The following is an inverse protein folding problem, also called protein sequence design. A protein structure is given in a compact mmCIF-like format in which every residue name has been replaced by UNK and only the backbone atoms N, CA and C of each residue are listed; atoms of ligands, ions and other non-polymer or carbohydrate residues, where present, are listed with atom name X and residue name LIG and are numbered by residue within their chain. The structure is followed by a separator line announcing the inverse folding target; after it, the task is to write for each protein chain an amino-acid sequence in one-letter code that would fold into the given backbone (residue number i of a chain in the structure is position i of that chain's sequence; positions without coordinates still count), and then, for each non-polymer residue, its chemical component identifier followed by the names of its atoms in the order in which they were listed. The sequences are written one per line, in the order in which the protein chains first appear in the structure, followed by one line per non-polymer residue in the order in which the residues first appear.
data_IF_976164694992
#
_entry.id   IF_976164694992
#
_cell.length_a   1.000
_cell.length_b   1.000
_cell.length_c   1.000
_cell.angle_alpha   90.00
_cell.angle_beta   90.00
_cell.angle_gamma   90.00
#
_symmetry.space_group_name_H-M   'P 1'
#
loop_
_entity.id
_entity.type
_entity.pdbx_description
1 polymer ?
#
# COMPACT_ATOMS: atom_id res chain seq x y z
N UNK A 1 57.49 40.75 -22.52
CA UNK A 1 56.78 41.36 -21.08
C UNK A 1 55.69 41.26 -21.51
N UNK A 2 54.58 40.88 -20.71
CA UNK A 2 53.00 42.00 -20.71
C UNK A 2 52.58 42.53 -21.70
N UNK A 3 51.02 42.19 -22.18
CA UNK A 3 49.79 42.14 -21.44
C UNK A 3 49.06 41.34 -22.51
N UNK A 4 47.81 41.69 -21.36
CA UNK A 4 46.53 41.18 -21.31
C UNK A 4 45.34 40.60 -22.47
N UNK A 5 45.04 39.16 -21.83
CA UNK A 5 43.81 39.15 -22.39
C UNK A 5 42.25 40.12 -22.24
N UNK A 6 41.36 39.55 -23.07
CA UNK A 6 40.10 40.07 -23.03
C UNK A 6 39.24 39.21 -23.44
N UNK A 7 38.04 39.01 -22.19
CA UNK A 7 37.57 38.17 -22.60
C UNK A 7 36.11 38.16 -23.28
N UNK A 8 35.20 37.68 -24.02
CA UNK A 8 34.33 37.88 -24.34
C UNK A 8 33.43 36.46 -25.24
N UNK A 9 32.76 36.06 -24.92
CA UNK A 9 32.28 34.58 -25.40
C UNK A 9 30.88 34.00 -24.92
N UNK A 10 29.95 34.53 -24.80
CA UNK A 10 28.49 33.54 -24.28
C UNK A 10 28.71 32.57 -24.00
N UNK A 11 28.68 32.34 -22.47
CA UNK A 11 28.00 31.46 -21.56
C UNK A 11 26.63 31.03 -21.91
N UNK A 12 26.34 30.29 -22.54
CA UNK A 12 24.73 29.97 -22.93
C UNK A 12 25.07 28.84 -21.62
N UNK A 13 24.05 29.43 -20.53
CA UNK A 13 23.25 29.24 -19.32
C UNK A 13 21.74 27.85 -19.67
N UNK A 14 22.53 26.70 -20.26
CA UNK A 14 21.45 26.14 -20.34
C UNK A 14 21.06 25.61 -19.14
N UNK A 15 20.06 25.93 -18.33
CA UNK A 15 19.39 25.47 -17.52
C UNK A 15 18.73 24.27 -17.90
N UNK A 16 19.59 22.89 -17.23
CA UNK A 16 18.69 21.66 -17.77
C UNK A 16 17.60 21.85 -16.36
N UNK A 17 16.16 21.84 -17.48
CA UNK A 17 15.39 20.97 -16.32
C UNK A 17 15.87 19.91 -15.49
N UNK A 18 16.36 19.49 -14.06
CA UNK A 18 16.25 18.24 -13.78
C UNK A 18 14.78 18.20 -13.36
N UNK A 19 14.06 17.19 -13.85
CA UNK A 19 12.81 16.66 -13.92
C UNK A 19 13.09 15.86 -12.72
N UNK A 20 12.31 16.18 -11.35
CA UNK A 20 12.82 15.09 -10.52
C UNK A 20 12.06 13.36 -11.29
N UNK A 21 13.60 12.85 -10.85
CA UNK A 21 13.19 11.88 -11.16
C UNK A 21 12.38 10.43 -9.85
N UNK A 22 10.91 11.10 -10.26
CA UNK A 22 10.58 10.28 -9.54
C UNK A 22 10.90 8.36 -9.80
N UNK A 23 11.21 7.77 -8.88
CA UNK A 23 11.44 6.14 -8.87
C UNK A 23 10.24 5.45 -9.75
N UNK A 24 10.29 5.03 -10.86
CA UNK A 24 9.56 4.26 -11.44
C UNK A 24 8.55 3.56 -10.57
N UNK A 25 7.57 3.41 -10.03
CA UNK A 25 7.06 2.06 -8.87
C UNK A 25 6.79 0.97 -9.90
N UNK A 26 7.25 -0.04 -8.70
CA UNK A 26 6.98 -1.49 -9.19
C UNK A 26 5.99 -1.99 -9.67
N UNK A 27 5.82 -3.03 -10.67
CA UNK A 27 4.55 -2.93 -11.48
C UNK A 27 3.59 -3.61 -10.31
N UNK A 28 2.30 -3.54 -10.07
CA UNK A 28 1.70 -3.99 -9.37
C UNK A 28 1.28 -5.60 -9.85
N UNK A 29 1.59 -6.31 -8.92
CA UNK A 29 0.87 -7.97 -9.58
C UNK A 29 0.40 -7.94 -10.22
N UNK A 30 -0.09 -8.64 -11.10
CA UNK A 30 -1.43 -9.19 -11.97
C UNK A 30 -1.68 -10.61 -10.47
N UNK A 31 -3.26 -10.07 -10.60
CA UNK A 31 -3.78 -11.46 -10.30
C UNK A 31 -3.49 -11.83 -8.51
N UNK A 32 -4.06 -12.85 -7.94
CA UNK A 32 -3.53 -13.62 -6.79
C UNK A 32 -2.24 -13.68 -6.51
N UNK A 33 -1.59 -13.12 -5.63
CA UNK A 33 -0.34 -13.51 -4.92
C UNK A 33 -0.34 -14.17 -4.13
N UNK A 34 0.52 -15.09 -3.26
CA UNK A 34 0.19 -15.98 -1.87
C UNK A 34 0.98 -15.34 -1.22
N UNK A 35 0.78 -15.20 0.02
CA UNK A 35 1.55 -14.50 1.34
C UNK A 35 1.78 -16.19 2.07
N UNK A 36 2.41 -16.42 2.05
CA UNK A 36 3.13 -17.77 2.44
C UNK A 36 4.24 -18.31 3.78
N UNK A 37 4.58 -17.14 4.20
CA UNK A 37 5.41 -16.68 5.63
C UNK A 37 4.71 -17.44 6.71
N UNK A 38 3.19 -17.93 7.05
CA UNK A 38 3.11 -19.07 7.78
C UNK A 38 2.30 -20.40 7.31
N UNK A 39 2.20 -20.82 8.30
CA UNK A 39 1.79 -22.19 7.85
C UNK A 39 0.26 -22.33 7.35
N UNK A 40 -0.30 -21.14 7.35
CA UNK A 40 -1.61 -20.38 6.78
C UNK A 40 -1.56 -19.85 6.04
N UNK A 41 -1.49 -20.20 4.13
CA UNK A 41 -0.97 -19.00 3.59
C UNK A 41 -2.52 -18.62 3.13
N UNK A 42 -1.94 -17.39 3.12
CA UNK A 42 -3.21 -16.30 1.97
C UNK A 42 -3.14 -16.19 0.82
N UNK A 43 -4.16 -16.56 0.44
CA UNK A 43 -4.43 -15.75 -1.23
C UNK A 43 -5.01 -13.95 -0.97
N UNK A 44 -3.83 -12.84 -2.14
CA UNK A 44 -4.05 -11.32 -1.77
C UNK A 44 -4.36 -11.42 -3.26
N UNK A 45 -5.03 -10.54 -3.54
CA UNK A 45 -5.27 -10.11 -5.34
C UNK A 45 -5.16 -8.45 -5.28
N UNK A 46 -4.00 -8.22 -5.67
CA UNK A 46 -4.21 -6.66 -6.10
C UNK A 46 -5.41 -5.98 -7.01
N UNK A 47 -6.01 -6.85 -7.45
CA UNK A 47 -6.62 -6.25 -8.76
C UNK A 47 -8.24 -6.19 -8.04
N UNK A 48 -8.79 -6.78 -6.82
CA UNK A 48 -10.17 -6.24 -6.41
C UNK A 48 -9.62 -5.66 -5.28
N UNK A 49 -8.56 -4.67 -4.70
CA UNK A 49 -8.27 -4.05 -3.82
C UNK A 49 -7.75 -2.27 -4.57
N UNK A 50 -8.04 -2.32 -6.20
CA UNK A 50 -7.54 -1.21 -6.98
C UNK A 50 -8.60 -0.32 -6.66
N UNK A 51 -9.44 -0.11 -5.74
CA UNK A 51 -10.28 0.94 -5.94
C UNK A 51 -10.48 1.24 -6.95
N UNK A 52 -11.29 0.09 -8.37
CA UNK A 52 -12.08 0.93 -8.87
C UNK A 52 -13.20 1.49 -8.20
N UNK A 53 -13.61 2.80 -8.71
CA UNK A 53 -15.05 4.10 -8.09
C UNK A 53 -15.74 3.31 -8.68
N UNK A 54 -16.64 2.51 -7.35
CA UNK A 54 -17.99 2.31 -7.19
C UNK A 54 -19.00 2.73 -7.83
N UNK A 55 -18.47 4.28 -7.56
CA UNK A 55 -19.69 5.11 -8.20
C UNK A 55 -19.99 5.05 -9.60
N UNK A 56 -18.98 4.37 -10.35
CA UNK A 56 -19.26 4.74 -11.72
C UNK A 56 -20.21 3.74 -12.62
N UNK A 57 -20.24 2.87 -11.36
CA UNK A 57 -21.50 1.70 -11.81
C UNK A 57 -22.30 1.51 -11.08
N UNK A 58 -22.31 2.36 -9.47
CA UNK A 58 -23.34 1.85 -8.53
C UNK A 58 -23.28 3.74 -8.02
N UNK A 59 -24.24 4.02 -8.69
CA UNK A 59 -24.62 5.80 -8.48
C UNK A 59 -25.49 6.25 -7.07
N UNK A 60 -25.97 5.08 -6.59
CA UNK A 60 -27.60 5.27 -5.60
C UNK A 60 -25.81 5.13 -4.61
N UNK A 61 -24.90 4.24 -4.55
CA UNK A 61 -24.06 4.13 -3.04
C UNK A 61 -23.72 5.06 -2.73
N UNK A 62 -24.25 4.75 -1.07
CA UNK A 62 -23.48 6.05 -0.38
C UNK A 62 -21.82 6.19 -0.20
N UNK A 63 -21.51 7.64 -0.03
CA UNK A 63 -20.14 8.01 -0.35
C UNK A 63 -18.81 7.64 0.70
N UNK A 64 -19.80 6.36 1.26
CA UNK A 64 -19.23 5.87 2.33
C UNK A 64 -18.17 5.30 2.60
N UNK A 65 -17.40 4.28 1.76
CA UNK A 65 -15.94 5.03 1.33
C UNK A 65 -15.67 6.72 0.89
N UNK A 66 -15.12 6.80 2.23
CA UNK A 66 -14.22 8.48 1.10
C UNK A 66 -13.67 7.74 -0.41
N UNK A 67 -13.58 8.23 -1.62
CA UNK A 67 -12.86 7.78 -2.03
C UNK A 67 -11.84 8.53 -1.91
N UNK A 68 -10.91 7.58 -1.41
CA UNK A 68 -9.08 7.69 -1.01
C UNK A 68 -9.26 8.06 -2.68
N UNK A 69 -9.50 9.59 -2.83
CA UNK A 69 -8.24 10.57 -3.63
C UNK A 69 -7.23 10.06 -3.13
N UNK A 70 -6.74 8.74 -3.27
CA UNK A 70 -5.52 8.23 -3.22
C UNK A 70 -5.06 8.70 -4.99
N UNK A 71 -3.87 9.57 -4.97
CA UNK A 71 -3.06 9.53 -5.86
C UNK A 71 -2.55 8.04 -6.27
N UNK A 72 -2.02 7.90 -7.45
CA UNK A 72 -1.16 6.62 -7.87
C UNK A 72 -0.29 6.66 -6.56
N UNK A 73 0.38 7.14 -6.08
CA UNK A 73 1.24 6.61 -4.87
C UNK A 73 0.59 6.02 -4.13
N UNK A 74 -0.33 6.91 -3.52
CA UNK A 74 -1.04 6.61 -2.16
C UNK A 74 -1.69 5.38 -2.24
N UNK A 75 -1.89 4.88 -3.26
CA UNK A 75 -2.94 3.47 -3.42
C UNK A 75 -2.02 2.64 -2.43
N UNK A 76 -0.82 2.22 -2.95
CA UNK A 76 0.51 1.57 -2.36
C UNK A 76 0.66 1.70 -0.82
N UNK A 77 0.46 3.09 -0.19
CA UNK A 77 0.71 2.93 1.24
C UNK A 77 -0.60 2.99 1.58
N UNK A 78 -1.49 2.87 1.45
CA UNK A 78 -2.74 2.02 2.08
C UNK A 78 -2.30 1.15 2.73
N UNK A 79 -1.50 -0.20 1.97
CA UNK A 79 -1.06 -1.14 2.24
C UNK A 79 0.70 -1.34 2.75
N UNK A 80 1.07 -0.79 2.22
CA UNK A 80 2.53 -0.52 2.31
C UNK A 80 2.92 1.03 3.19
N UNK A 81 3.00 0.88 4.48
CA UNK A 81 3.92 2.03 4.93
C UNK A 81 4.84 2.74 4.40
N UNK A 82 5.28 4.08 4.54
CA UNK A 82 6.56 4.58 4.24
C UNK A 82 7.67 4.16 5.52
N UNK A 83 8.63 3.71 5.05
CA UNK A 83 9.81 3.73 6.03
C UNK A 83 10.71 5.10 5.92
N UNK A 84 10.91 5.55 7.56
CA UNK A 84 11.23 6.72 6.97
C UNK A 84 11.21 8.12 6.49
N UNK A 85 9.68 8.20 6.16
CA UNK A 85 9.15 8.77 5.28
C UNK A 85 9.86 8.38 3.29
N UNK A 86 10.35 7.44 3.08
CA UNK A 86 10.62 6.79 2.22
C UNK A 86 9.67 5.61 1.91
N UNK A 87 9.59 5.15 0.58
CA UNK A 87 8.93 4.20 -0.34
C UNK A 87 9.92 2.87 -0.12
N UNK A 88 9.31 1.82 0.51
CA UNK A 88 10.10 0.80 1.11
C UNK A 88 10.86 -0.19 -0.03
N UNK A 89 12.34 -0.51 -0.52
CA UNK A 89 13.31 -1.06 -1.01
C UNK A 89 12.62 -2.72 -1.27
N UNK A 90 11.48 -3.24 -0.81
CA UNK A 90 10.73 -3.98 -0.83
C UNK A 90 9.13 -3.82 -0.24
N UNK A 91 8.30 -4.44 -0.99
CA UNK A 91 6.87 -4.52 -0.79
C UNK A 91 6.70 -6.35 -0.08
N UNK A 92 7.42 -6.83 0.30
CA UNK A 92 7.37 -8.25 1.70
C UNK A 92 7.33 -7.20 2.50
N UNK A 93 6.17 -7.59 2.95
CA UNK A 93 5.83 -7.12 5.00
C UNK A 93 6.95 -7.93 5.45
N UNK A 94 7.43 -9.44 4.95
CA UNK A 94 8.38 -10.25 5.58
C UNK A 94 9.99 -9.81 5.95
N UNK A 95 10.02 -9.03 5.06
CA UNK A 95 11.33 -8.38 4.95
C UNK A 95 11.55 -7.71 6.28
N UNK A 96 10.82 -7.19 6.67
CA UNK A 96 11.00 -6.20 8.05
C UNK A 96 10.25 -6.68 9.29
N UNK A 97 9.23 -7.49 8.95
CA UNK A 97 8.05 -8.03 9.99
C UNK A 97 8.36 -9.55 10.15
N UNK A 98 8.81 -10.44 10.93
CA UNK A 98 9.15 -11.50 11.20
C UNK A 98 7.65 -11.96 12.09
N UNK A 99 7.60 -13.48 11.51
CA UNK A 99 6.59 -14.52 12.09
C UNK A 99 6.90 -14.85 13.12
N UNK A 100 6.42 -13.98 14.45
CA UNK A 100 6.86 -15.00 16.14
C UNK A 100 5.47 -15.18 16.80
N UNK A 101 4.68 -16.20 16.78
CA UNK A 101 3.58 -16.61 17.59
C UNK A 101 3.46 -15.82 18.74
N UNK A 102 4.41 -15.72 19.48
CA UNK A 102 4.41 -15.01 20.93
C UNK A 102 4.35 -13.22 20.75
N UNK A 103 5.09 -12.82 19.59
CA UNK A 103 5.08 -11.23 19.61
C UNK A 103 3.65 -10.58 19.50
N UNK A 104 3.66 -9.70 20.64
CA UNK A 104 2.59 -9.11 20.46
C UNK A 104 2.71 -7.27 20.59
N UNK A 105 3.98 -7.26 19.85
CA UNK A 105 4.61 -5.63 19.35
C UNK A 105 3.25 -4.82 17.83
N UNK A 106 3.79 -3.73 17.54
CA UNK A 106 3.00 -3.48 16.61
C UNK A 106 3.62 -4.16 15.25
N UNK A 107 5.18 -4.35 15.64
CA UNK A 107 6.17 -5.07 14.42
C UNK A 107 5.73 -6.37 14.04
N UNK A 108 4.81 -7.14 15.10
CA UNK A 108 4.42 -8.59 14.90
C UNK A 108 3.80 -8.88 13.20
N UNK A 109 4.50 -9.64 12.63
CA UNK A 109 3.28 -10.30 11.27
C UNK A 109 2.40 -10.16 11.41
N UNK A 110 1.94 -11.10 12.33
CA UNK A 110 0.11 -11.16 12.82
C UNK A 110 0.05 -10.03 12.92
N UNK A 111 0.51 -8.98 13.54
CA UNK A 111 -0.34 -7.97 14.11
C UNK A 111 -0.88 -6.59 12.92
N UNK A 112 0.19 -6.97 12.38
CA UNK A 112 0.29 -5.60 11.15
C UNK A 112 -0.87 -6.13 10.26
N UNK A 113 -1.40 -7.42 10.50
CA UNK A 113 -2.36 -8.21 9.51
C UNK A 113 -3.76 -7.75 10.25
N UNK A 114 -3.61 -8.46 11.31
CA UNK A 114 -4.61 -8.23 12.21
C UNK A 114 -5.23 -7.78 13.11
N UNK A 115 -4.80 -6.96 13.29
CA UNK A 115 -5.09 -5.17 14.55
C UNK A 115 -6.36 -4.95 13.91
N UNK A 116 -7.27 -4.73 15.04
CA UNK A 116 -8.25 -4.11 14.45
C UNK A 116 -7.71 -2.83 15.15
N UNK A 117 -6.89 -2.27 15.87
CA UNK A 117 -6.80 -0.95 16.07
C UNK A 117 -5.25 -0.89 15.85
N UNK A 118 -4.79 0.37 15.53
CA UNK A 118 -3.46 0.69 14.60
C UNK A 118 -2.93 1.81 15.02
N UNK A 119 -2.03 2.29 15.55
CA UNK A 119 -1.27 3.85 15.56
C UNK A 119 -1.02 4.00 14.64
N UNK A 120 -0.86 5.54 14.18
CA UNK A 120 -0.40 6.10 13.63
C UNK A 120 -0.31 6.40 11.99
N UNK A 121 -1.08 6.76 11.62
CA UNK A 121 -1.78 6.56 10.22
C UNK A 121 -1.80 5.37 9.04
N UNK A 122 -1.29 4.24 9.81
CA UNK A 122 -1.02 2.83 9.00
C UNK A 122 -2.22 2.21 9.09
N UNK A 123 -2.62 1.40 8.52
CA UNK A 123 -4.08 0.15 8.54
C UNK A 123 -3.79 -1.23 8.49
N UNK A 124 -4.67 -1.98 8.68
CA UNK A 124 -4.55 -3.33 8.49
C UNK A 124 -5.47 -4.37 7.90
N UNK A 125 -5.13 -5.07 6.98
CA UNK A 125 -6.49 -6.01 6.39
C UNK A 125 -7.60 -6.04 6.82
N UNK A 126 -7.46 -6.50 8.65
CA UNK A 126 -8.85 -6.56 9.34
C UNK A 126 -9.40 -5.07 9.65
N UNK A 127 -8.49 -4.24 9.94
CA UNK A 127 -8.82 -3.08 10.64
C UNK A 127 -9.82 -2.11 9.18
N UNK A 128 -8.95 -2.28 7.78
CA UNK A 128 -9.83 -2.25 6.55
C UNK A 128 -11.36 -2.81 6.59
N UNK A 129 -11.28 -4.18 6.53
CA UNK A 129 -12.43 -5.04 6.29
C UNK A 129 -13.64 -4.76 7.38
N UNK A 130 -12.65 -4.29 8.56
CA UNK A 130 -13.99 -3.81 9.63
C UNK A 130 -14.85 -2.60 9.31
N UNK A 131 -14.45 -1.78 8.47
CA UNK A 131 -14.81 -0.24 8.23
C UNK A 131 -15.39 -0.92 7.12
N UNK A 132 -15.62 -1.93 5.89
CA UNK A 132 -16.18 -2.09 4.70
C UNK A 132 -17.28 -2.76 5.30
N UNK A 133 -17.46 -3.84 6.26
CA UNK A 133 -18.70 -4.75 6.57
C UNK A 133 -19.76 -3.15 7.42
N UNK A 134 -19.19 -2.36 7.67
CA UNK A 134 -20.20 -1.44 8.32
C UNK A 134 -20.99 -0.98 6.93
N UNK A 135 -21.23 -0.83 6.04
CA UNK A 135 -22.01 -0.81 5.19
C UNK A 135 -22.24 -1.79 4.04
N UNK A 136 -21.07 -3.43 4.56
CA UNK A 136 -21.48 -4.41 4.09
C UNK A 136 -21.42 -5.61 5.01
N UNK A 137 -22.79 -5.47 5.35
CA UNK A 137 -23.09 -6.58 6.81
C UNK A 137 -22.91 -7.86 6.55
N UNK A 138 -23.43 -8.16 5.36
CA UNK A 138 -23.60 -9.50 4.12
C UNK A 138 -22.36 -9.64 4.20
N UNK A 139 -21.30 -9.24 3.87
CA UNK A 139 -19.63 -9.57 3.66
C UNK A 139 -19.06 -10.48 5.25
N UNK A 140 -19.76 -9.95 6.25
CA UNK A 140 -19.04 -10.44 7.48
C UNK A 140 -18.05 -11.11 7.92
N UNK A 141 -18.95 -12.68 7.17
CA UNK A 141 -18.30 -13.59 7.58
C UNK A 141 -17.41 -14.20 6.13
N UNK A 142 -17.27 -13.40 5.30
CA UNK A 142 -16.23 -13.46 3.90
C UNK A 142 -15.17 -12.89 4.23
N UNK A 143 -14.79 -11.59 4.91
CA UNK A 143 -14.32 -10.53 5.03
C UNK A 143 -13.80 -10.89 6.57
N UNK A 144 -14.00 -11.17 7.67
CA UNK A 144 -13.79 -10.62 8.91
C UNK A 144 -13.52 -12.21 10.20
N UNK A 145 -14.04 -13.25 9.36
CA UNK A 145 -14.23 -14.44 9.91
C UNK A 145 -12.49 -14.96 9.84
N UNK A 146 -12.29 -15.39 11.45
CA UNK A 146 -10.81 -16.47 11.15
C UNK A 146 -10.62 -17.61 10.78
N UNK A 147 -12.12 -18.43 10.53
CA UNK A 147 -11.90 -19.74 9.39
C UNK A 147 -13.24 -19.71 8.64
N UNK A 148 -13.62 -19.89 7.31
CA UNK A 148 -14.79 -19.97 6.08
C UNK A 148 -14.36 -18.55 5.98
N UNK A 149 -13.17 -17.44 5.60
CA UNK A 149 -13.32 -16.32 5.11
C UNK A 149 -12.92 -16.71 4.15
N UNK A 150 -13.02 -15.10 3.16
CA UNK A 150 -11.59 -15.37 1.57
C UNK A 150 -10.38 -15.71 2.38
N UNK A 151 -10.21 -14.96 2.93
CA UNK A 151 -8.65 -15.73 3.62
C UNK A 151 -8.36 -16.55 4.10
N UNK A 152 -9.03 -17.36 4.78
CA UNK A 152 -8.79 -18.45 5.59
C UNK A 152 -10.01 -19.37 5.28
N UNK A 153 -10.24 -20.12 3.91
CA UNK A 153 -11.00 -21.10 3.65
C UNK A 153 -11.51 -22.07 4.59
N UNK A 154 -12.45 -22.71 4.58
CA UNK A 154 -12.45 -24.12 5.46
C UNK A 154 -11.67 -25.21 4.07
N UNK A 155 -10.61 -26.01 4.93
CA UNK A 155 -10.43 -26.83 4.23
C UNK A 155 -10.90 -27.96 4.10
#
# INVERSE_FOLDING_TARGET
MKKLLTFGAGALLVTALALPAFAEQPPVPDGPIKMELTKKPVMFDHGIHTAQQCVTCHPTMPQHFPPLEVNAEQRCVVCHHLVDGEEPASYLCSDCHAYDPKDKSSSSYFGIMHARKVQDGTTTCLQCHYEVIKTRPEKKQELTACVGSACHPKS
#
